data_IF_728820389160
#
_entry.id   IF_728820389160
#
_cell.length_a   1.000
_cell.length_b   1.000
_cell.length_c   1.000
_cell.angle_alpha   90.00
_cell.angle_beta   90.00
_cell.angle_gamma   90.00
#
_symmetry.space_group_name_H-M   'P 1'
#
loop_
_entity.id
_entity.type
_entity.pdbx_description
1 polymer ?
#
# COMPACT_ATOMS: atom_id res chain seq x y z
N UNK A 1 0.98 15.76 32.28
CA UNK A 1 1.96 16.33 31.14
C UNK A 1 1.25 17.70 30.56
N UNK A 2 2.06 18.74 30.00
CA UNK A 2 1.83 19.49 29.52
C UNK A 2 0.87 19.27 28.06
N UNK A 3 0.13 19.37 27.73
CA UNK A 3 -0.37 19.19 26.16
C UNK A 3 0.57 19.26 25.21
N UNK A 4 1.01 18.55 24.28
CA UNK A 4 1.99 18.92 23.08
C UNK A 4 1.34 19.05 22.03
N UNK A 5 2.48 20.24 22.03
CA UNK A 5 1.49 21.04 20.55
C UNK A 5 2.39 20.81 19.19
N UNK A 6 1.93 20.00 18.29
CA UNK A 6 2.66 19.67 17.20
C UNK A 6 2.45 20.72 16.27
N UNK A 7 3.75 21.44 15.38
CA UNK A 7 3.54 22.59 14.42
C UNK A 7 3.94 21.90 13.12
N UNK A 8 2.80 21.35 12.41
CA UNK A 8 2.58 20.95 11.04
C UNK A 8 3.26 22.43 9.96
N UNK A 9 4.40 21.81 9.26
CA UNK A 9 4.98 22.79 8.58
C UNK A 9 5.34 22.13 6.96
N UNK A 10 5.03 23.12 6.41
CA UNK A 10 5.18 22.88 4.76
C UNK A 10 6.02 24.98 4.12
N UNK A 11 7.11 24.39 3.22
CA UNK A 11 7.43 25.51 2.68
C UNK A 11 7.54 25.48 1.32
N UNK A 12 7.19 26.56 0.30
CA UNK A 12 7.54 26.61 -0.82
C UNK A 12 9.15 27.92 -1.40
N UNK A 13 9.69 27.76 -2.13
CA UNK A 13 10.76 28.05 -2.24
C UNK A 13 11.26 28.09 -3.33
N UNK A 14 12.15 29.13 -4.07
CA UNK A 14 12.57 29.46 -5.22
C UNK A 14 13.44 28.37 -6.06
N UNK A 15 14.07 27.18 -5.09
CA UNK A 15 14.65 26.09 -5.59
C UNK A 15 15.22 25.53 -4.12
N UNK A 16 15.87 24.35 -4.55
CA UNK A 16 16.13 23.44 -3.56
C UNK A 16 17.39 23.90 -2.91
N UNK A 17 18.06 24.21 -3.11
CA UNK A 17 19.56 24.85 -2.67
C UNK A 17 19.51 26.11 -1.13
N UNK A 18 18.93 25.63 0.02
CA UNK A 18 19.09 26.61 0.95
C UNK A 18 19.91 28.05 1.16
N UNK A 19 21.23 27.64 0.52
CA UNK A 19 22.34 28.27 0.28
C UNK A 19 22.55 29.58 -0.52
N UNK A 20 21.68 29.19 -1.61
CA UNK A 20 21.03 30.10 -2.71
C UNK A 20 19.71 30.23 -2.95
N UNK A 21 19.02 29.58 -2.84
CA UNK A 21 17.12 29.65 -2.60
C UNK A 21 16.60 30.50 -1.60
N UNK A 22 15.53 31.09 -1.77
CA UNK A 22 14.61 31.55 -0.50
C UNK A 22 13.48 31.17 -0.22
N UNK A 23 13.02 31.35 0.62
CA UNK A 23 11.57 30.96 0.78
C UNK A 23 10.49 31.55 0.21
N UNK A 24 9.65 31.40 -0.52
CA UNK A 24 8.20 32.10 -1.38
C UNK A 24 6.99 31.90 -0.53
N UNK A 25 7.12 31.51 0.59
CA UNK A 25 5.64 30.41 1.30
C UNK A 25 5.68 29.83 2.29
N UNK A 26 5.33 30.57 3.62
CA UNK A 26 5.34 29.73 4.76
C UNK A 26 3.89 29.19 5.01
N UNK A 27 3.32 27.85 5.42
CA UNK A 27 2.88 27.39 5.86
C UNK A 27 2.71 27.03 7.18
N UNK A 28 1.83 26.84 8.46
CA UNK A 28 1.64 26.06 9.71
C UNK A 28 0.26 25.61 10.05
N UNK A 29 0.40 24.51 10.77
CA UNK A 29 -1.28 23.75 11.11
C UNK A 29 -0.32 23.76 12.60
N UNK A 30 -1.32 24.38 13.72
CA UNK A 30 -1.15 23.90 14.88
C UNK A 30 -1.82 22.18 15.44
N UNK A 31 -1.41 21.31 15.92
CA UNK A 31 -1.92 20.09 17.00
C UNK A 31 -1.82 20.61 17.77
N UNK A 32 -3.34 20.68 18.57
CA UNK A 32 -3.08 20.44 19.76
C UNK A 32 -4.21 19.01 20.36
N UNK A 33 -3.98 17.72 21.71
CA UNK A 33 -4.88 17.07 21.55
C UNK A 33 -5.46 16.28 20.68
N UNK A 34 -4.85 15.82 19.88
CA UNK A 34 -5.48 15.49 18.68
C UNK A 34 -6.01 16.01 17.54
N UNK A 35 -6.58 17.36 17.82
CA UNK A 35 -7.21 18.09 16.68
C UNK A 35 -6.60 19.33 16.00
N UNK A 36 -6.54 19.96 14.84
CA UNK A 36 -6.05 20.85 14.25
C UNK A 36 -6.48 22.18 14.60
N UNK A 37 -6.10 22.99 15.22
CA UNK A 37 -6.70 24.21 16.80
C UNK A 37 -6.04 25.54 15.91
N UNK A 38 -5.20 25.66 15.18
CA UNK A 38 -4.85 27.16 14.04
C UNK A 38 -4.04 26.88 13.27
N UNK A 39 -4.20 27.81 11.79
CA UNK A 39 -3.46 27.76 10.43
C UNK A 39 -2.64 28.97 10.69
N UNK A 40 -1.84 29.13 10.03
CA UNK A 40 -0.38 30.30 9.84
C UNK A 40 -0.59 30.12 8.06
N UNK A 41 -0.18 31.33 6.79
CA UNK A 41 0.12 30.98 6.21
C UNK A 41 0.50 32.43 5.86
N UNK A 42 1.69 32.70 5.12
CA UNK A 42 2.58 33.94 4.86
C UNK A 42 3.07 33.35 3.26
N UNK A 43 2.73 34.33 2.63
CA UNK A 43 4.08 34.63 1.53
C UNK A 43 4.92 35.24 1.85
N UNK A 44 5.77 35.37 1.13
CA UNK A 44 7.39 35.92 1.33
C UNK A 44 7.66 36.65 -0.19
N UNK A 45 8.51 37.47 0.19
CA UNK A 45 9.43 37.89 -0.80
C UNK A 45 10.53 37.87 -1.11
N UNK A 46 10.88 36.88 -1.80
CA UNK A 46 12.38 35.99 -1.96
C UNK A 46 13.48 37.18 -2.41
N UNK A 47 13.39 38.56 -2.85
CA UNK A 47 13.69 39.69 -2.77
C UNK A 47 15.03 38.84 -4.70
N UNK A 48 14.32 38.02 -5.09
CA UNK A 48 14.82 38.12 -6.28
C UNK A 48 13.58 36.90 -7.38
N UNK A 49 13.41 37.32 -8.79
CA UNK A 49 12.56 36.72 -9.76
C UNK A 49 12.34 35.20 -9.46
N UNK A 50 10.70 34.73 -9.23
CA UNK A 50 10.57 33.60 -8.95
C UNK A 50 11.01 32.98 -10.99
N UNK A 51 11.04 31.55 -10.79
CA UNK A 51 11.55 31.21 -12.20
C UNK A 51 10.38 30.53 -12.73
N UNK A 52 9.86 30.40 -13.63
CA UNK A 52 8.46 30.31 -14.35
C UNK A 52 8.07 28.90 -14.15
N UNK A 53 9.11 27.94 -14.01
CA UNK A 53 9.11 26.83 -13.43
C UNK A 53 8.45 26.31 -12.16
N UNK A 54 9.24 27.02 -11.26
CA UNK A 54 8.62 27.31 -9.46
C UNK A 54 7.24 28.04 -9.80
N UNK A 55 6.94 28.79 -10.49
CA UNK A 55 5.82 29.51 -10.60
C UNK A 55 4.60 28.62 -10.70
N UNK A 56 4.92 27.46 -12.23
CA UNK A 56 3.90 26.85 -12.83
C UNK A 56 3.81 25.55 -11.68
N UNK A 57 4.79 25.31 -11.06
CA UNK A 57 4.63 24.05 -10.08
C UNK A 57 3.67 24.54 -8.47
N UNK A 58 3.80 25.62 -8.05
CA UNK A 58 3.61 26.27 -6.88
C UNK A 58 2.43 27.33 -7.04
N UNK A 59 2.20 27.79 -8.26
CA UNK A 59 0.92 28.13 -8.50
C UNK A 59 1.63 30.09 -7.81
N UNK A 60 2.28 30.42 -7.50
CA UNK A 60 2.92 31.19 -6.60
C UNK A 60 3.87 32.51 -7.84
N UNK A 61 3.16 33.41 -8.16
CA UNK A 61 3.49 34.42 -9.22
C UNK A 61 4.35 35.44 -8.79
N UNK A 62 5.50 35.96 -9.35
CA UNK A 62 6.04 37.35 -9.01
C UNK A 62 5.32 38.49 -8.56
N UNK A 63 3.86 38.42 -8.94
CA UNK A 63 3.24 39.71 -9.01
C UNK A 63 2.39 39.14 -7.73
N UNK A 64 2.16 37.95 -7.12
CA UNK A 64 1.69 37.69 -6.09
C UNK A 64 2.28 38.12 -4.70
N UNK A 65 3.89 38.06 -4.81
CA UNK A 65 4.84 38.09 -3.83
C UNK A 65 5.14 39.49 -3.74
N UNK A 66 4.75 40.16 -4.65
CA UNK A 66 5.29 41.62 -4.73
C UNK A 66 5.46 42.51 -3.77
N UNK A 67 3.84 42.57 -2.90
CA UNK A 67 3.52 42.78 -1.72
C UNK A 67 4.11 41.99 -0.57
N UNK A 68 4.47 41.39 -0.56
CA UNK A 68 4.42 40.08 0.89
C UNK A 68 5.73 41.07 1.19
N UNK A 69 5.86 40.59 2.53
CA UNK A 69 7.10 40.72 3.15
C UNK A 69 8.36 40.24 3.02
N UNK A 70 9.57 40.45 3.45
CA UNK A 70 10.21 39.72 3.37
C UNK A 70 10.60 39.02 4.76
N UNK A 71 12.06 37.89 4.60
CA UNK A 71 11.63 37.05 5.07
C UNK A 71 12.13 37.60 6.38
N UNK A 72 13.14 38.62 6.76
CA UNK A 72 13.64 39.42 7.87
C UNK A 72 12.72 39.91 8.84
N UNK A 73 11.14 40.28 8.09
CA UNK A 73 10.76 41.09 8.48
C UNK A 73 9.24 40.15 9.22
N UNK A 74 9.55 38.89 8.76
CA UNK A 74 8.58 37.73 9.56
C UNK A 74 9.52 36.54 10.46
N UNK A 75 10.33 36.17 9.98
CA UNK A 75 11.38 35.30 10.82
C UNK A 75 11.57 35.48 12.38
N UNK A 76 11.26 36.30 12.81
CA UNK A 76 10.41 36.35 14.44
C UNK A 76 9.67 35.98 14.58
N UNK A 77 8.46 36.07 14.22
CA UNK A 77 7.28 35.53 14.52
C UNK A 77 7.48 34.19 14.35
N UNK A 78 7.60 33.72 13.34
CA UNK A 78 7.82 32.03 12.96
C UNK A 78 9.15 31.79 13.81
N UNK A 79 10.14 32.19 14.22
CA UNK A 79 10.87 31.71 14.97
C UNK A 79 9.76 31.28 16.81
N UNK A 80 9.42 32.08 16.79
CA UNK A 80 8.36 32.20 18.16
C UNK A 80 7.34 31.20 18.26
N UNK A 81 6.77 31.26 16.88
CA UNK A 81 5.20 30.34 16.63
C UNK A 81 5.76 28.79 17.00
N UNK A 82 7.37 28.70 16.20
CA UNK A 82 7.75 26.91 16.34
C UNK A 82 8.23 26.87 17.79
N UNK A 83 8.62 27.79 18.52
CA UNK A 83 9.69 27.59 19.81
C UNK A 83 8.59 26.43 20.90
N UNK A 84 8.93 26.00 21.29
CA UNK A 84 8.41 24.67 22.69
C UNK A 84 7.29 23.80 21.64
N UNK A 85 7.38 23.82 20.52
CA UNK A 85 7.23 22.95 19.69
C UNK A 85 7.28 21.50 19.43
N UNK A 86 6.88 20.34 18.32
CA UNK A 86 7.25 19.16 18.02
C UNK A 86 7.11 19.68 16.52
N UNK A 87 8.14 19.77 15.74
CA UNK A 87 8.36 20.08 14.58
C UNK A 87 7.24 19.16 13.29
N UNK A 88 6.92 18.96 12.69
CA UNK A 88 6.84 17.93 11.93
C UNK A 88 6.21 18.49 10.48
N UNK A 89 6.66 17.31 9.34
CA UNK A 89 6.60 18.00 7.59
C UNK A 89 6.50 16.68 7.21
N UNK A 90 6.26 16.73 5.88
CA UNK A 90 6.42 15.75 5.10
C UNK A 90 8.00 15.71 4.22
N UNK A 91 8.30 14.90 4.75
CA UNK A 91 10.05 14.85 4.11
C UNK A 91 10.70 16.01 4.95
N UNK A 92 10.70 15.66 6.40
CA UNK A 92 11.18 17.01 7.15
C UNK A 92 12.69 18.04 7.05
N UNK A 93 13.37 16.95 6.31
CA UNK A 93 14.52 17.42 6.21
C UNK A 93 15.10 18.76 5.02
N UNK A 94 14.13 18.73 4.52
CA UNK A 94 14.06 20.00 3.64
C UNK A 94 13.25 20.87 4.01
N UNK A 95 12.39 20.86 4.48
CA UNK A 95 11.31 22.39 5.49
C UNK A 95 12.85 22.77 6.56
N UNK A 96 12.74 21.30 7.51
CA UNK A 96 13.43 22.35 8.72
C UNK A 96 14.74 22.63 8.76
N UNK A 97 15.95 22.02 7.53
CA UNK A 97 16.99 23.12 6.88
C UNK A 97 17.21 24.00 6.22
N UNK A 98 15.75 23.87 5.26
CA UNK A 98 15.88 25.52 4.87
C UNK A 98 15.42 26.53 5.59
N UNK A 99 14.03 26.36 6.16
CA UNK A 99 13.92 27.13 7.41
C UNK A 99 14.73 27.50 8.56
N UNK A 100 16.05 26.69 9.17
CA UNK A 100 17.28 26.91 9.82
C UNK A 100 18.22 27.97 9.22
N UNK A 101 18.09 27.47 8.11
CA UNK A 101 19.10 28.50 7.28
C UNK A 101 18.36 29.68 6.86
N UNK A 102 17.57 30.10 6.80
CA UNK A 102 17.28 31.44 6.78
C UNK A 102 16.97 31.89 7.96
N UNK A 103 16.47 31.69 9.52
CA UNK A 103 16.49 31.85 10.18
C UNK A 103 18.15 32.53 10.96
N UNK A 104 18.75 31.71 10.25
CA UNK A 104 20.55 31.90 11.06
C UNK A 104 21.19 32.94 9.89
N UNK A 105 20.29 33.41 8.67
CA UNK A 105 20.71 34.37 7.65
C UNK A 105 20.01 35.86 8.17
N UNK A 106 19.24 35.85 8.82
CA UNK A 106 18.40 36.72 9.30
C UNK A 106 18.99 37.09 10.71
N UNK A 107 19.97 36.24 11.61
CA UNK A 107 20.79 36.44 12.67
C UNK A 107 20.09 36.35 14.24
N UNK A 108 19.18 35.14 13.51
CA UNK A 108 18.29 34.09 14.52
C UNK A 108 18.79 33.37 14.68
N UNK A 109 18.69 32.35 16.15
CA UNK A 109 19.06 30.75 16.58
C UNK A 109 18.55 29.88 15.77
N UNK A 110 19.77 28.78 15.47
CA UNK A 110 19.09 27.69 14.57
C UNK A 110 17.66 26.58 15.21
N UNK A 111 16.75 26.82 14.89
CA UNK A 111 15.71 26.06 16.11
C UNK A 111 16.07 24.47 16.20
N UNK A 112 16.22 24.19 17.97
CA UNK A 112 16.48 22.33 18.39
C UNK A 112 15.25 22.35 19.07
N UNK A 113 14.50 21.98 18.21
CA UNK A 113 13.00 21.45 18.74
C UNK A 113 13.13 20.21 18.46
N UNK A 114 12.56 18.85 18.44
CA UNK A 114 12.12 17.84 18.46
C UNK A 114 11.50 17.45 16.93
N UNK A 115 11.43 16.70 16.57
CA UNK A 115 10.69 16.77 14.65
C UNK A 115 10.90 15.03 14.56
N UNK A 116 9.23 15.19 13.76
CA UNK A 116 8.45 14.42 12.94
C UNK A 116 8.47 14.36 11.77
N UNK A 117 9.64 13.00 10.90
CA UNK A 117 8.92 13.20 9.45
C UNK A 117 7.77 12.47 9.35
N UNK A 118 6.45 12.72 8.46
CA UNK A 118 5.42 12.11 8.09
C UNK A 118 5.61 10.67 6.59
N UNK A 119 6.84 10.98 6.13
CA UNK A 119 7.16 10.38 5.13
C UNK A 119 7.65 8.82 5.97
N UNK A 120 8.37 8.72 6.54
CA UNK A 120 9.00 7.45 7.40
C UNK A 120 7.90 6.95 8.20
N UNK A 121 6.84 7.81 8.68
CA UNK A 121 5.54 7.18 9.42
C UNK A 121 4.70 6.60 8.38
N UNK A 122 4.40 7.10 7.40
CA UNK A 122 3.66 6.74 6.49
C UNK A 122 4.44 5.35 5.71
N UNK A 123 5.61 5.03 5.59
CA UNK A 123 6.18 4.09 5.14
C UNK A 123 6.00 2.57 6.53
N UNK A 124 6.17 3.69 7.27
CA UNK A 124 5.78 2.30 8.51
C UNK A 124 4.24 1.60 8.52
N UNK A 125 3.04 2.65 8.93
CA UNK A 125 1.98 2.70 9.56
C UNK A 125 0.77 2.40 8.36
N UNK A 126 1.15 2.97 6.99
CA UNK A 126 0.77 2.64 5.59
C UNK A 126 1.18 1.96 4.47
N UNK A 127 1.60 0.72 4.72
CA UNK A 127 2.88 0.17 4.33
C UNK A 127 2.31 -0.66 2.60
N UNK A 128 1.07 -0.50 2.38
CA UNK A 128 0.28 -0.99 1.19
C UNK A 128 -0.57 0.26 0.76
N UNK A 129 0.07 1.65 1.07
CA UNK A 129 -0.01 2.70 -0.13
C UNK A 129 0.76 2.51 -1.12
N UNK A 130 -0.15 2.96 -2.16
CA UNK A 130 0.80 2.90 -4.00
C UNK A 130 1.83 4.14 -3.67
N UNK A 131 2.22 5.00 -2.80
CA UNK A 131 2.99 5.97 -3.15
C UNK A 131 2.68 6.61 -1.88
N UNK A 132 4.21 7.08 -1.47
CA UNK A 132 4.05 7.76 0.04
C UNK A 132 4.63 9.17 -0.34
N UNK A 133 4.05 9.67 -1.84
CA UNK A 133 4.07 11.00 -1.99
C UNK A 133 2.93 11.86 -1.23
N UNK A 134 2.93 13.11 -1.11
CA UNK A 134 1.42 13.87 -0.54
C UNK A 134 0.46 13.90 -1.13
N UNK A 135 0.51 14.31 -2.39
CA UNK A 135 -0.87 14.22 -3.14
C UNK A 135 -1.13 12.75 -3.62
N UNK A 136 -0.46 11.96 -3.59
CA UNK A 136 -1.13 10.63 -3.81
C UNK A 136 -1.44 9.48 -2.75
N UNK A 137 -0.86 9.97 -1.40
CA UNK A 137 -1.74 9.80 -0.19
C UNK A 137 -2.98 10.48 0.25
N UNK A 138 -3.10 11.75 -0.32
CA UNK A 138 -3.98 12.69 -0.20
C UNK A 138 -5.65 11.71 -0.79
N UNK A 139 -5.26 11.50 -2.09
CA UNK A 139 -6.36 10.99 -2.88
C UNK A 139 -6.82 9.83 -2.37
N UNK A 140 -5.32 8.91 -2.59
CA UNK A 140 -5.60 7.16 -1.80
C UNK A 140 -6.56 7.28 -0.30
N UNK A 141 -6.52 8.32 0.52
CA UNK A 141 -6.96 8.66 2.03
C UNK A 141 -8.18 9.14 1.97
N UNK A 142 -8.32 9.69 0.63
CA UNK A 142 -9.93 10.53 0.63
C UNK A 142 -9.75 11.88 1.49
N UNK A 143 -8.64 12.17 1.45
CA UNK A 143 -8.51 13.95 2.30
C UNK A 143 -8.84 14.79 1.07
N UNK A 144 -9.25 15.93 1.55
CA UNK A 144 -9.63 16.88 0.34
C UNK A 144 -7.57 17.92 0.15
N UNK A 145 -7.49 17.87 -0.74
CA UNK A 145 -6.28 18.59 -1.47
C UNK A 145 -6.59 19.62 -2.40
N UNK A 146 -7.03 20.62 -1.82
CA UNK A 146 -7.16 21.81 -2.44
C UNK A 146 -6.99 22.44 -3.46
N UNK A 147 -5.31 22.84 -2.93
CA UNK A 147 -4.27 23.73 -3.82
C UNK A 147 -2.44 22.51 -3.59
N UNK A 148 -2.74 21.53 -4.41
CA UNK A 148 -1.12 20.87 -4.04
C UNK A 148 -0.28 21.79 -4.38
N UNK A 149 1.24 21.91 -3.93
CA UNK A 149 2.23 22.87 -3.68
C UNK A 149 1.96 24.07 -3.24
N UNK A 150 0.54 24.38 -2.40
CA UNK A 150 0.67 25.60 -1.72
C UNK A 150 1.03 25.21 0.10
N UNK A 151 1.99 25.57 0.29
CA UNK A 151 2.44 25.62 1.80
C UNK A 151 1.26 25.19 2.88
N UNK A 152 0.23 26.35 3.06
CA UNK A 152 -0.81 25.74 4.19
C UNK A 152 -1.90 25.18 3.33
N UNK A 153 -1.95 24.42 2.81
CA UNK A 153 -2.46 23.35 1.88
C UNK A 153 -1.89 21.94 2.46
N UNK A 154 -0.72 22.27 2.15
CA UNK A 154 0.27 20.70 2.45
C UNK A 154 0.60 20.86 3.53
N UNK A 155 0.57 21.45 4.48
CA UNK A 155 0.83 21.41 5.93
C UNK A 155 -0.47 21.16 6.68
N UNK A 156 -1.95 21.28 6.28
CA UNK A 156 -3.22 21.05 6.69
C UNK A 156 -2.91 19.37 6.26
N UNK A 157 -3.02 19.05 4.81
CA UNK A 157 -3.00 17.66 4.47
C UNK A 157 -2.28 16.56 5.35
N UNK A 158 -1.02 17.19 5.53
CA UNK A 158 0.47 16.62 6.67
C UNK A 158 -0.08 16.55 8.05
N UNK A 159 -0.81 17.42 8.29
CA UNK A 159 -1.62 17.24 10.16
C UNK A 159 -2.91 16.18 9.98
N UNK A 160 -3.34 16.70 8.72
CA UNK A 160 -4.62 15.05 8.40
C UNK A 160 -4.05 13.19 8.53
N UNK A 161 -2.93 13.48 8.11
CA UNK A 161 -1.98 12.51 7.67
C UNK A 161 -0.97 12.12 9.18
N UNK A 162 -0.77 13.00 9.99
CA UNK A 162 0.09 12.51 11.00
C UNK A 162 -1.66 12.00 12.17
N UNK A 163 -2.26 12.93 12.16
CA UNK A 163 -4.09 12.14 13.12
C UNK A 163 -4.29 11.25 12.67
N UNK A 164 -4.30 10.75 11.34
CA UNK A 164 -4.72 9.49 10.97
C UNK A 164 -3.95 8.42 11.26
N UNK A 165 -2.91 8.78 10.87
CA UNK A 165 -1.04 7.66 11.33
C UNK A 165 -1.51 7.19 12.57
N UNK A 166 -1.89 8.19 13.57
CA UNK A 166 -1.68 8.05 15.12
C UNK A 166 -3.13 7.86 15.71
N UNK A 167 -3.96 7.77 15.07
CA UNK A 167 -5.20 6.54 14.97
C UNK A 167 -5.14 5.36 14.22
N UNK A 168 -4.03 5.17 13.19
CA UNK A 168 -4.22 3.99 13.10
C UNK A 168 -2.87 3.13 14.07
N UNK A 169 -2.02 3.19 14.33
CA UNK A 169 -1.12 2.96 15.71
C UNK A 169 -2.13 2.79 16.79
N UNK A 170 -2.94 3.88 17.59
CA UNK A 170 -3.70 3.03 18.48
C UNK A 170 -4.55 1.60 18.72
N UNK A 171 -4.85 1.25 16.83
CA UNK A 171 -5.68 -0.18 16.50
C UNK A 171 -4.29 -0.91 16.95
N UNK A 172 -3.48 -0.60 16.79
CA UNK A 172 -2.17 -1.89 16.54
C UNK A 172 -2.49 -2.55 17.79
N UNK A 173 -1.86 -4.12 18.19
CA UNK A 173 -1.34 -4.19 19.36
C UNK A 173 -0.05 -3.81 20.06
N UNK A 174 -0.06 -3.65 20.77
CA UNK A 174 1.00 -3.07 22.02
C UNK A 174 2.21 -4.35 21.62
N UNK A 175 2.09 -5.15 21.21
CA UNK A 175 3.41 -6.13 21.48
C UNK A 175 3.71 -5.63 19.95
N UNK A 176 3.12 -5.13 18.66
CA UNK A 176 3.49 -5.23 17.62
C UNK A 176 4.10 -3.42 17.63
N UNK A 177 3.46 -2.85 18.29
CA UNK A 177 3.81 -1.42 18.96
C UNK A 177 5.40 -1.40 19.53
N UNK A 178 5.81 -1.99 20.42
CA UNK A 178 6.65 -1.89 20.75
C UNK A 178 8.13 -3.05 20.73
N UNK A 179 7.89 -4.09 19.13
CA UNK A 179 8.61 -4.34 18.32
C UNK A 179 8.96 -3.14 17.39
N UNK A 180 8.17 -2.36 16.98
CA UNK A 180 8.08 -1.15 16.07
C UNK A 180 9.43 -0.29 16.81
N UNK A 181 8.92 0.05 17.95
CA UNK A 181 9.72 1.20 19.17
C UNK A 181 11.10 0.88 18.85
N UNK A 182 11.31 -0.35 19.54
CA UNK A 182 12.80 -0.85 19.47
C UNK A 182 13.44 -0.04 18.08
N UNK A 183 12.83 -0.83 17.17
CA UNK A 183 13.48 -1.05 15.59
C UNK A 183 13.29 0.86 15.40
N UNK A 184 12.96 1.53 15.87
CA UNK A 184 12.48 2.94 15.14
C UNK A 184 13.26 4.14 16.53
N UNK A 185 14.69 3.58 16.34
CA UNK A 185 16.03 4.39 16.74
C UNK A 185 17.06 4.34 15.54
N UNK A 186 16.36 4.28 14.53
CA UNK A 186 16.89 4.23 13.37
C UNK A 186 16.25 5.15 12.53
N UNK A 187 15.02 5.56 13.13
CA UNK A 187 14.48 6.51 12.22
C UNK A 187 14.75 7.77 12.46
N UNK A 188 14.69 8.79 10.96
CA UNK A 188 15.01 10.73 11.65
C UNK A 188 14.64 11.15 12.52
N UNK A 189 15.33 12.25 12.97
CA UNK A 189 15.08 12.96 14.17
C UNK A 189 14.44 12.52 15.66
N UNK A 190 13.34 12.68 15.96
CA UNK A 190 12.54 12.11 17.45
C UNK A 190 11.28 11.60 16.94
N UNK A 191 11.24 10.98 15.40
CA UNK A 191 9.91 9.82 14.75
C UNK A 191 9.84 9.20 15.97
N UNK A 192 11.03 8.54 16.39
CA UNK A 192 10.80 7.06 17.41
C UNK A 192 10.02 7.57 19.03
N UNK A 193 10.78 9.08 19.35
CA UNK A 193 9.91 9.51 20.40
C UNK A 193 8.03 9.73 20.38
N UNK A 194 7.64 10.01 19.35
CA UNK A 194 6.98 10.15 18.61
C UNK A 194 5.90 8.70 18.88
N UNK A 195 6.53 7.75 18.64
CA UNK A 195 5.85 6.27 18.38
C UNK A 195 5.91 5.57 20.05
N UNK A 196 7.07 6.02 21.01
CA UNK A 196 7.50 5.95 22.63
C UNK A 196 5.92 6.61 23.00
N UNK A 197 5.30 7.64 22.99
CA UNK A 197 4.58 8.20 23.09
C UNK A 197 3.10 7.94 23.06
N UNK A 198 2.97 7.30 21.78
CA UNK A 198 1.69 6.31 21.40
C UNK A 198 1.60 5.29 21.97
N UNK A 199 2.35 4.41 22.80
CA UNK A 199 2.57 3.65 23.29
C UNK A 199 2.66 3.46 24.65
N UNK A 200 3.19 4.91 25.17
CA UNK A 200 2.82 5.14 26.48
C UNK A 200 1.22 5.57 27.22
N UNK A 201 0.81 6.29 26.21
CA UNK A 201 -0.77 6.61 26.30
C UNK A 201 -2.04 5.24 26.13
N UNK A 202 -1.37 4.41 25.43
CA UNK A 202 -1.98 3.08 24.89
C UNK A 202 -2.02 2.20 26.73
N UNK A 203 -0.88 2.47 26.82
CA UNK A 203 -0.72 1.07 28.58
C UNK A 203 -1.39 1.78 29.67
N UNK A 204 -1.86 3.12 29.53
CA UNK A 204 -2.56 3.83 30.57
C UNK A 204 -4.42 3.61 30.47
N UNK A 205 -4.36 2.95 29.26
CA UNK A 205 -5.98 2.67 28.63
C UNK A 205 -5.24 1.36 28.53
N UNK A 206 -5.51 0.18 28.19
CA UNK A 206 -5.18 -1.08 27.59
C UNK A 206 -6.59 -1.84 27.19
N UNK A 207 -6.55 -1.55 25.93
CA UNK A 207 -7.61 -1.99 25.41
C UNK A 207 -7.46 -3.86 24.54
N UNK A 208 -8.80 -4.98 24.70
CA UNK A 208 -8.54 -6.02 24.37
C UNK A 208 -7.76 -6.38 22.48
N UNK A 209 -7.05 -7.35 22.91
CA UNK A 209 -6.60 -7.68 21.22
C UNK A 209 -7.66 -7.92 19.99
N UNK A 210 -7.54 -7.09 19.03
CA UNK A 210 -8.79 -7.35 18.09
C UNK A 210 -9.15 -8.61 17.91
N UNK A 211 -10.29 -9.59 17.82
CA UNK A 211 -10.77 -10.41 17.56
C UNK A 211 -10.07 -11.20 16.43
N UNK A 212 -10.06 -10.52 15.64
CA UNK A 212 -9.48 -10.60 14.06
C UNK A 212 -8.29 -11.12 14.10
N UNK A 213 -7.24 -10.73 14.77
CA UNK A 213 -5.79 -10.75 14.97
C UNK A 213 -5.26 -12.34 16.09
N UNK A 214 -4.93 -12.34 15.70
CA UNK A 214 -4.00 -13.46 16.92
C UNK A 214 -2.28 -13.36 17.26
N UNK A 215 -2.51 -13.63 18.30
CA UNK A 215 -0.03 -13.18 18.74
C UNK A 215 0.03 -14.94 18.54
N UNK A 216 1.08 -15.00 17.68
CA UNK A 216 2.07 -16.66 17.49
C UNK A 216 3.53 -16.29 17.73
N UNK A 217 4.47 -16.84 18.56
CA UNK A 217 5.48 -16.24 19.13
C UNK A 217 6.03 -14.88 18.95
N UNK A 218 5.40 -13.90 19.25
CA UNK A 218 5.33 -12.96 19.77
C UNK A 218 4.73 -11.43 18.05
N UNK A 219 4.70 -12.42 17.21
CA UNK A 219 3.93 -11.66 15.83
C UNK A 219 2.52 -11.61 16.06
N UNK A 220 2.11 -10.45 16.53
CA UNK A 220 0.44 -10.54 15.84
C UNK A 220 0.08 -10.15 14.43
N UNK A 221 -0.63 -11.34 13.75
CA UNK A 221 -0.76 -11.82 12.49
C UNK A 221 -2.44 -12.03 12.86
N UNK A 222 -2.92 -11.01 11.43
CA UNK A 222 -4.48 -10.98 10.78
C UNK A 222 -4.83 -12.91 10.95
N UNK A 223 -5.94 -13.16 11.65
CA UNK A 223 -6.40 -13.88 11.41
C UNK A 223 -6.71 -14.77 10.72
N UNK A 224 -6.83 -15.69 9.76
CA UNK A 224 -7.13 -16.21 8.29
C UNK A 224 -8.53 -16.74 8.67
N UNK A 225 -9.81 -16.40 8.04
CA UNK A 225 -10.48 -17.37 7.81
C UNK A 225 -10.55 -18.59 6.96
N UNK A 226 -10.54 -19.53 7.38
CA UNK A 226 -10.50 -20.74 6.54
C UNK A 226 -11.71 -20.17 6.16
N UNK A 227 -12.31 -19.82 4.87
CA UNK A 227 -13.91 -19.76 4.24
C UNK A 227 -13.74 -21.00 3.56
N UNK A 228 -14.49 -22.27 4.73
CA UNK A 228 -14.61 -23.16 4.49
C UNK A 228 -15.73 -22.73 2.78
N UNK A 229 -15.01 -22.85 1.73
CA UNK A 229 -16.11 -22.57 0.49
C UNK A 229 -16.63 -24.17 0.38
N UNK A 230 -18.39 -23.47 0.91
CA UNK A 230 -18.84 -24.54 1.29
C UNK A 230 -19.33 -25.52 -0.31
N UNK A 231 -19.05 -26.69 0.00
CA UNK A 231 -18.66 -27.36 -1.12
C UNK A 231 -19.79 -27.09 -2.07
N UNK A 232 -19.43 -26.23 -3.11
CA UNK A 232 -19.71 -26.02 -4.07
C UNK A 232 -20.35 -27.21 -5.21
N UNK A 233 -21.44 -28.14 -4.60
CA UNK A 233 -21.88 -29.05 -6.15
C UNK A 233 -21.77 -28.59 -7.10
N UNK A 234 -20.87 -29.19 -7.74
CA UNK A 234 -20.76 -28.74 -9.16
C UNK A 234 -21.25 -29.82 -9.63
N UNK A 235 -23.00 -29.68 -10.08
CA UNK A 235 -23.97 -30.51 -10.72
C UNK A 235 -23.74 -30.09 -12.31
N UNK A 236 -24.46 -31.08 -12.86
CA UNK A 236 -24.39 -31.12 -14.73
C UNK A 236 -24.81 -29.90 -14.97
N UNK A 237 -24.38 -28.94 -15.52
CA UNK A 237 -24.44 -27.56 -16.29
C UNK A 237 -24.33 -27.65 -17.59
N UNK A 238 -25.59 -27.29 -18.10
CA UNK A 238 -25.29 -27.37 -19.52
C UNK A 238 -25.59 -25.59 -20.26
N UNK A 239 -24.19 -25.72 -21.27
CA UNK A 239 -23.24 -24.61 -21.30
C UNK A 239 -24.57 -23.87 -22.54
N UNK A 240 -24.71 -22.29 -22.39
CA UNK A 240 -25.84 -21.40 -23.30
C UNK A 240 -25.73 -21.49 -24.58
N UNK A 241 -25.83 -22.06 -25.65
CA UNK A 241 -24.68 -22.23 -26.84
C UNK A 241 -25.32 -21.34 -27.45
N UNK A 242 -26.64 -21.77 -27.58
CA UNK A 242 -27.50 -20.44 -28.62
C UNK A 242 -27.74 -19.33 -27.85
N UNK A 243 -27.65 -18.55 -29.40
CA UNK A 243 -27.76 -16.45 -28.79
C UNK A 243 -29.01 -16.55 -27.84
N UNK A 244 -30.22 -17.15 -28.65
CA UNK A 244 -31.32 -16.30 -26.95
C UNK A 244 -31.20 -16.80 -25.98
N UNK A 245 -30.15 -18.06 -25.55
CA UNK A 245 -30.15 -18.50 -24.03
C UNK A 245 -28.91 -17.71 -23.40
N UNK A 246 -27.55 -17.14 -24.53
CA UNK A 246 -26.80 -16.20 -23.63
C UNK A 246 -27.35 -15.19 -23.20
N UNK A 247 -27.97 -14.61 -24.33
CA UNK A 247 -29.21 -12.70 -24.16
C UNK A 247 -29.42 -13.15 -23.14
N UNK A 248 -30.61 -14.42 -22.36
CA UNK A 248 -31.44 -14.64 -21.31
C UNK A 248 -30.43 -14.66 -20.41
N UNK A 249 -29.20 -15.07 -20.40
CA UNK A 249 -28.11 -14.87 -19.12
C UNK A 249 -27.65 -13.54 -19.60
N UNK A 250 -27.04 -13.09 -19.77
CA UNK A 250 -26.69 -12.07 -19.86
C UNK A 250 -27.55 -10.70 -19.63
N UNK A 251 -28.55 -10.49 -19.77
CA UNK A 251 -30.27 -9.71 -19.25
C UNK A 251 -29.24 -9.00 -19.60
N UNK A 252 -29.12 -7.82 -18.72
CA UNK A 252 -28.56 -6.18 -18.82
C UNK A 252 -27.01 -6.41 -18.23
N UNK A 253 -26.53 -7.09 -17.73
CA UNK A 253 -25.36 -7.42 -17.74
C UNK A 253 -24.11 -7.05 -18.69
N UNK A 254 -24.39 -7.77 -19.92
CA UNK A 254 -23.78 -7.81 -20.44
C UNK A 254 -23.98 -7.85 -22.53
N UNK A 255 -23.52 -6.95 -23.04
CA UNK A 255 -23.97 -6.86 -24.47
C UNK A 255 -23.78 -8.01 -25.13
N UNK A 256 -24.65 -8.86 -25.57
CA UNK A 256 -24.73 -10.06 -26.97
C UNK A 256 -23.86 -9.38 -28.15
N UNK A 257 -22.33 -10.41 -28.44
CA UNK A 257 -21.85 -9.86 -29.34
C UNK A 257 -21.27 -11.35 -30.47
N UNK A 258 -22.17 -11.06 -32.00
CA UNK A 258 -21.57 -12.76 -32.54
C UNK A 258 -20.51 -13.20 -32.05
N UNK A 259 -19.28 -12.07 -32.95
CA UNK A 259 -18.03 -12.69 -32.78
C UNK A 259 -17.46 -13.31 -31.41
N UNK A 260 -18.00 -12.59 -29.94
CA UNK A 260 -17.63 -13.24 -28.86
C UNK A 260 -18.31 -14.49 -28.51
N UNK A 261 -19.20 -14.60 -29.09
CA UNK A 261 -19.90 -15.79 -28.74
C UNK A 261 -19.16 -16.72 -29.56
N UNK A 262 -19.00 -16.75 -30.92
CA UNK A 262 -18.33 -17.53 -31.75
C UNK A 262 -16.84 -18.11 -31.04
N UNK A 263 -16.17 -17.23 -30.36
CA UNK A 263 -15.11 -17.63 -29.36
C UNK A 263 -15.51 -18.64 -28.40
N UNK A 264 -16.62 -18.25 -27.73
CA UNK A 264 -17.22 -18.79 -26.48
C UNK A 264 -17.17 -20.31 -26.68
N UNK A 265 -18.17 -20.34 -28.09
CA UNK A 265 -18.62 -21.46 -28.43
C UNK A 265 -17.00 -22.64 -29.31
N UNK A 266 -16.16 -22.33 -29.78
CA UNK A 266 -15.05 -22.88 -29.95
C UNK A 266 -14.38 -23.07 -28.62
N UNK A 267 -13.92 -22.19 -27.83
CA UNK A 267 -13.29 -23.05 -26.63
C UNK A 267 -13.75 -24.06 -26.12
N UNK A 268 -15.51 -23.99 -25.65
CA UNK A 268 -16.38 -24.86 -25.09
C UNK A 268 -16.15 -26.10 -26.03
N UNK A 269 -16.35 -26.01 -27.05
CA UNK A 269 -16.23 -27.47 -27.94
C UNK A 269 -15.10 -27.77 -27.99
N UNK A 270 -13.76 -27.23 -27.82
CA UNK A 270 -12.15 -27.98 -28.25
C UNK A 270 -12.25 -28.54 -26.61
N UNK A 271 -12.30 -28.13 -25.64
CA UNK A 271 -12.50 -28.26 -24.14
C UNK A 271 -13.54 -29.70 -24.00
N UNK A 272 -14.48 -30.07 -24.51
CA UNK A 272 -15.46 -31.05 -24.35
C UNK A 272 -15.24 -31.98 -25.28
N UNK A 273 -14.55 -32.15 -26.62
CA UNK A 273 -13.84 -32.91 -27.83
C UNK A 273 -13.03 -33.48 -27.25
N UNK A 274 -12.47 -34.76 -27.58
CA UNK A 274 -11.59 -35.32 -27.10
C UNK A 274 -10.32 -35.00 -28.03
N UNK A 275 -10.27 -34.09 -28.46
CA UNK A 275 -8.97 -33.83 -29.44
C UNK A 275 -8.29 -32.93 -28.51
N UNK A 276 -6.84 -34.24 -28.74
CA UNK A 276 -5.47 -33.36 -28.18
C UNK A 276 -4.68 -32.60 -29.11
N UNK A 277 -5.49 -31.43 -29.56
CA UNK A 277 -5.12 -30.23 -30.50
C UNK A 277 -5.17 -28.78 -29.93
N UNK A 278 -4.09 -28.48 -30.49
CA UNK A 278 -4.19 -26.94 -29.91
C UNK A 278 -4.91 -26.52 -30.35
N UNK A 279 -5.93 -25.23 -29.94
CA UNK A 279 -6.91 -24.14 -30.37
C UNK A 279 -6.01 -22.93 -30.27
N UNK A 280 -5.37 -22.23 -31.37
CA UNK A 280 -5.13 -20.51 -31.45
C UNK A 280 -6.08 -19.51 -31.92
N UNK A 281 -6.42 -18.81 -31.07
CA UNK A 281 -7.59 -17.77 -31.11
C UNK A 281 -6.89 -16.54 -32.22
N UNK A 282 -7.05 -15.96 -32.94
CA UNK A 282 -6.72 -14.88 -33.43
C UNK A 282 -8.03 -13.65 -32.78
N UNK A 283 -8.16 -12.61 -32.41
CA UNK A 283 -9.26 -11.59 -32.16
C UNK A 283 -8.94 -10.12 -31.83
N UNK A 284 -9.30 -9.52 -32.13
CA UNK A 284 -9.58 -8.09 -32.07
C UNK A 284 -9.24 -7.31 -31.27
N UNK A 285 -8.74 -6.50 -30.52
CA UNK A 285 -8.60 -5.47 -29.16
C UNK A 285 -10.13 -5.26 -29.09
N UNK A 286 -11.02 -5.51 -27.85
CA UNK A 286 -11.99 -5.04 -27.83
C UNK A 286 -12.86 -6.07 -27.83
N UNK A 287 -12.70 -7.07 -28.56
CA UNK A 287 -13.63 -8.09 -28.82
C UNK A 287 -14.35 -8.72 -27.48
N UNK A 288 -14.02 -8.78 -26.58
CA UNK A 288 -14.09 -8.88 -25.04
C UNK A 288 -13.35 -10.46 -24.89
N UNK A 289 -12.50 -10.96 -25.70
CA UNK A 289 -11.38 -12.08 -25.27
C UNK A 289 -11.39 -12.66 -24.09
N UNK A 290 -11.11 -11.94 -23.28
CA UNK A 290 -11.47 -12.46 -21.42
C UNK A 290 -12.98 -13.15 -21.25
N UNK A 291 -13.83 -12.79 -21.52
CA UNK A 291 -14.74 -13.00 -21.07
C UNK A 291 -15.17 -14.26 -22.01
N UNK A 292 -14.65 -14.43 -23.24
CA UNK A 292 -14.97 -15.43 -24.23
C UNK A 292 -14.67 -16.64 -23.95
N UNK A 293 -13.05 -16.30 -23.09
CA UNK A 293 -12.59 -17.80 -22.59
C UNK A 293 -12.90 -18.14 -21.28
N UNK A 294 -13.17 -17.13 -20.31
CA UNK A 294 -13.81 -17.39 -19.00
C UNK A 294 -15.01 -18.16 -18.88
N UNK A 295 -15.69 -17.57 -19.30
CA UNK A 295 -17.67 -17.80 -19.58
C UNK A 295 -17.80 -19.41 -20.02
N UNK A 296 -17.06 -19.99 -21.23
CA UNK A 296 -16.73 -21.20 -21.39
C UNK A 296 -16.36 -22.53 -20.43
N UNK A 297 -15.45 -22.00 -19.91
CA UNK A 297 -14.32 -22.74 -19.16
C UNK A 297 -15.26 -22.20 -17.65
N UNK A 298 -15.60 -21.94 -17.02
CA UNK A 298 -16.62 -22.08 -16.10
C UNK A 298 -17.53 -22.97 -15.83
N UNK A 299 -18.02 -23.54 -17.40
CA UNK A 299 -19.03 -24.61 -17.34
C UNK A 299 -18.40 -26.09 -17.54
N UNK A 300 -17.27 -25.75 -17.42
CA UNK A 300 -15.88 -27.05 -17.84
C UNK A 300 -14.94 -27.26 -16.41
N UNK A 301 -14.85 -26.57 -15.50
CA UNK A 301 -13.75 -26.43 -14.75
C UNK A 301 -14.08 -26.52 -13.50
N UNK A 302 -13.73 -27.88 -12.41
CA UNK A 302 -13.67 -27.80 -11.29
C UNK A 302 -13.17 -28.08 -10.35
N UNK A 303 -13.22 -28.20 -8.86
CA UNK A 303 -11.62 -28.08 -8.36
C UNK A 303 -10.51 -29.26 -8.07
N UNK A 304 -11.59 -30.57 -8.82
CA UNK A 304 -10.79 -31.85 -9.54
C UNK A 304 -9.95 -31.49 -10.78
N UNK A 305 -10.48 -30.83 -11.67
CA UNK A 305 -10.14 -30.26 -12.99
C UNK A 305 -10.32 -28.87 -13.43
N UNK A 306 -9.31 -28.36 -12.73
CA UNK A 306 -9.22 -26.91 -12.92
C UNK A 306 -8.78 -26.32 -13.99
N UNK A 307 -9.48 -24.86 -14.65
CA UNK A 307 -8.92 -24.30 -15.33
C UNK A 307 -7.39 -23.34 -14.95
N UNK A 308 -6.53 -23.33 -16.12
CA UNK A 308 -5.64 -23.05 -15.61
C UNK A 308 -5.45 -21.50 -16.52
N UNK A 309 -5.39 -20.43 -15.97
CA UNK A 309 -5.32 -19.22 -17.23
C UNK A 309 -3.85 -18.87 -16.91
N UNK A 310 -2.73 -18.54 -17.51
CA UNK A 310 -1.55 -18.07 -17.61
C UNK A 310 -1.81 -16.27 -19.01
N UNK A 311 -1.17 -15.71 -17.85
CA UNK A 311 -0.99 -14.43 -18.27
C UNK A 311 0.29 -13.83 -18.72
N UNK A 312 0.60 -12.50 -19.62
CA UNK A 312 1.71 -12.39 -19.83
C UNK A 312 2.16 -10.89 -18.66
N UNK A 313 1.26 -10.55 -18.09
CA UNK A 313 1.45 -8.87 -16.81
C UNK A 313 0.39 -9.84 -15.61
N UNK A 314 1.05 -9.37 -14.28
CA UNK A 314 0.60 -9.11 -13.28
C UNK A 314 -0.79 -7.99 -13.35
N UNK A 315 -0.52 -6.71 -13.66
CA UNK A 315 -1.67 -5.98 -14.28
C UNK A 315 -3.10 -7.01 -14.77
N UNK A 316 -2.58 -7.52 -16.10
CA UNK A 316 -3.70 -8.74 -16.32
C UNK A 316 -4.36 -9.85 -15.70
N UNK A 317 -3.55 -10.34 -14.69
CA UNK A 317 -3.90 -11.01 -13.18
C UNK A 317 -4.95 -10.38 -12.40
N UNK A 318 -4.55 -9.44 -12.02
CA UNK A 318 -5.37 -8.36 -11.72
C UNK A 318 -7.02 -7.96 -12.15
N UNK A 319 -6.63 -7.45 -13.33
CA UNK A 319 -8.08 -7.28 -13.95
C UNK A 319 -8.96 -8.44 -13.69
N UNK A 320 -8.05 -9.33 -14.54
CA UNK A 320 -9.12 -11.05 -14.39
C UNK A 320 -9.82 -10.90 -12.78
N UNK A 321 -9.00 -10.70 -12.18
CA UNK A 321 -9.67 -11.06 -10.50
C UNK A 321 -10.43 -9.91 -10.12
N UNK A 322 -10.20 -8.69 -10.36
CA UNK A 322 -11.03 -7.85 -9.59
C UNK A 322 -12.49 -7.15 -10.48
N UNK A 323 -11.88 -7.16 -11.98
CA UNK A 323 -13.50 -6.99 -12.87
C UNK A 323 -14.19 -8.31 -13.55
N UNK A 324 -13.25 -9.11 -14.58
CA UNK A 324 -13.57 -9.77 -15.22
C UNK A 324 -14.71 -11.13 -14.58
N UNK A 325 -13.89 -12.00 -13.30
CA UNK A 325 -14.42 -12.91 -13.07
C UNK A 325 -15.63 -12.82 -11.83
N UNK A 326 -15.63 -10.87 -11.14
CA UNK A 326 -16.54 -10.24 -10.04
C UNK A 326 -17.99 -9.99 -11.22
N UNK A 327 -17.87 -10.05 -12.30
CA UNK A 327 -18.79 -9.88 -13.49
C UNK A 327 -19.15 -11.16 -14.27
N UNK A 328 -18.60 -12.00 -14.15
CA UNK A 328 -19.11 -13.34 -14.65
C UNK A 328 -20.13 -14.09 -13.65
N UNK A 329 -19.36 -14.01 -12.39
CA UNK A 329 -20.26 -14.17 -11.50
C UNK A 329 -21.22 -13.64 -10.90
N UNK A 330 -21.99 -12.88 -11.56
CA UNK A 330 -23.21 -11.91 -11.28
C UNK A 330 -24.03 -12.73 -12.04
N UNK A 331 -23.50 -13.72 -13.20
CA UNK A 331 -24.39 -14.21 -14.20
C UNK A 331 -24.12 -15.73 -14.39
N UNK A 332 -23.14 -16.32 -13.27
CA UNK A 332 -23.31 -17.76 -12.82
C UNK A 332 -24.12 -18.39 -12.01
N UNK A 333 -24.34 -19.73 -12.40
CA UNK A 333 -25.32 -20.21 -11.29
C UNK A 333 -24.41 -20.77 -9.68
N UNK A 334 -23.09 -21.44 -10.37
CA UNK A 334 -22.02 -21.20 -9.24
C UNK A 334 -20.89 -20.60 -9.70
N UNK A 335 -20.04 -19.87 -8.79
CA UNK A 335 -19.39 -18.96 -9.05
C UNK A 335 -17.47 -19.47 -9.49
N UNK A 336 -17.11 -18.86 -10.17
CA UNK A 336 -15.63 -18.86 -10.28
C UNK A 336 -15.12 -18.62 -8.75
N UNK A 337 -14.06 -19.46 -8.32
CA UNK A 337 -13.32 -19.53 -7.70
C UNK A 337 -11.75 -19.30 -7.96
N UNK A 338 -11.51 -18.59 -7.93
CA UNK A 338 -10.03 -18.04 -8.42
C UNK A 338 -8.80 -17.96 -7.80
N UNK A 339 -7.69 -18.72 -7.83
CA UNK A 339 -6.59 -18.33 -6.74
C UNK A 339 -5.60 -17.86 -8.08
N UNK A 340 -4.65 -16.44 -7.47
CA UNK A 340 -3.72 -16.54 -8.29
C UNK A 340 -2.37 -17.25 -7.61
N UNK A 341 -1.46 -17.82 -8.52
CA UNK A 341 -0.49 -18.74 -8.21
C UNK A 341 0.99 -18.12 -8.37
N UNK A 342 2.06 -17.33 -7.38
CA UNK A 342 3.32 -17.00 -7.84
C UNK A 342 4.14 -17.88 -6.97
N UNK A 343 5.62 -17.39 -7.76
CA UNK A 343 6.87 -18.20 -6.92
C UNK A 343 6.55 -18.03 -5.78
N UNK A 344 6.97 -19.16 -4.73
CA UNK A 344 6.78 -18.78 -3.19
C UNK A 344 7.88 -18.02 -2.96
N UNK A 345 8.78 -17.23 -3.47
CA UNK A 345 9.90 -16.29 -3.29
C UNK A 345 8.60 -14.51 -3.21
N UNK A 346 7.35 -14.57 -3.77
CA UNK A 346 6.36 -13.48 -3.46
C UNK A 346 5.95 -13.48 -2.24
N UNK A 347 5.78 -14.94 -0.74
CA UNK A 347 5.66 -15.25 -0.22
C UNK A 347 6.43 -15.01 1.55
N UNK A 348 5.68 -14.35 2.09
CA UNK A 348 6.66 -13.78 3.62
C UNK A 348 6.62 -15.56 4.32
N UNK A 349 8.22 -15.62 4.99
CA UNK A 349 8.20 -16.84 5.72
C UNK A 349 8.35 -16.24 7.02
N UNK A 350 7.63 -16.39 7.89
CA UNK A 350 7.12 -16.15 9.32
C UNK A 350 8.05 -16.39 9.89
N UNK A 351 8.82 -17.99 9.90
CA UNK A 351 10.14 -18.08 10.55
C UNK A 351 11.27 -17.14 10.59
N UNK A 352 11.82 -16.75 8.80
CA UNK A 352 12.62 -16.47 8.27
C UNK A 352 12.29 -14.38 9.23
N UNK A 353 11.23 -13.71 8.94
CA UNK A 353 10.93 -12.77 9.45
C UNK A 353 11.23 -12.62 10.72
N UNK A 354 10.95 -13.43 11.92
CA UNK A 354 11.30 -13.45 13.43
C UNK A 354 12.41 -13.38 13.48
N UNK A 355 13.42 -14.26 12.32
CA UNK A 355 14.88 -14.51 12.61
C UNK A 355 14.88 -12.99 12.50
N UNK A 356 14.55 -12.37 11.80
CA UNK A 356 15.58 -11.33 11.31
C UNK A 356 15.23 -9.93 12.24
N UNK A 357 14.38 -10.39 13.16
CA UNK A 357 14.19 -9.17 14.69
C UNK A 357 14.83 -10.00 15.65
N UNK A 358 15.63 -10.43 15.46
CA UNK A 358 16.63 -10.71 16.84
C UNK A 358 17.58 -9.69 16.99
N UNK A 359 18.42 -9.51 16.12
CA UNK A 359 19.63 -8.06 15.54
C UNK A 359 19.19 -7.29 15.36
N UNK A 360 19.82 -6.08 16.49
CA UNK A 360 18.63 -4.67 15.65
C UNK A 360 19.82 -4.45 14.35
N UNK A 361 18.71 -4.23 13.07
CA UNK A 361 19.52 -4.11 12.15
C UNK A 361 20.32 -2.75 12.03
N UNK A 362 21.35 -3.02 11.16
CA UNK A 362 22.15 -1.78 11.71
C UNK A 362 22.16 -0.55 9.97
N UNK A 363 21.28 -0.84 8.81
CA UNK A 363 20.94 -0.12 8.19
C UNK A 363 19.28 0.63 8.57
N UNK A 364 19.43 1.99 8.64
CA UNK A 364 17.58 2.39 8.52
C UNK A 364 17.01 1.56 7.53
N UNK A 365 16.82 1.63 6.80
CA UNK A 365 15.81 1.67 5.59
C UNK A 365 15.62 -0.23 5.59
N UNK A 366 16.89 -1.42 6.10
CA UNK A 366 16.44 -2.54 6.74
C UNK A 366 15.12 -2.40 8.03
N UNK A 367 15.80 -1.69 8.93
CA UNK A 367 14.97 -1.00 9.82
C UNK A 367 13.38 -0.61 9.52
N UNK A 368 13.29 0.16 8.45
CA UNK A 368 11.95 0.23 8.24
C UNK A 368 10.94 -0.63 7.73
N UNK A 369 11.71 -2.09 6.76
CA UNK A 369 10.88 -2.40 6.13
C UNK A 369 10.56 -3.44 7.21
N UNK A 370 11.51 -3.59 8.51
CA UNK A 370 10.65 -4.65 9.18
C UNK A 370 9.70 -4.38 9.94
N UNK A 371 9.81 -2.86 10.16
CA UNK A 371 8.60 -1.93 10.73
C UNK A 371 7.07 -2.20 10.18
N UNK A 372 7.25 -1.73 8.84
CA UNK A 372 6.31 -1.93 8.13
C UNK A 372 5.45 -3.15 7.75
N UNK A 373 6.90 -4.33 7.94
CA UNK A 373 6.08 -5.69 7.85
C UNK A 373 5.27 -6.00 8.91
N UNK A 374 6.01 -5.43 10.58
CA UNK A 374 5.27 -6.00 11.33
C UNK A 374 3.65 -5.16 11.15
N UNK A 375 3.39 -3.84 11.02
CA UNK A 375 2.24 -3.66 10.75
C UNK A 375 1.31 -4.09 9.31
N UNK A 376 1.74 -4.39 8.29
CA UNK A 376 1.44 -5.37 7.17
C UNK A 376 1.07 -6.89 7.73
N UNK A 377 1.50 -7.66 8.45
CA UNK A 377 1.29 -8.58 9.39
C UNK A 377 0.24 -8.54 9.89
N UNK A 378 -0.77 -7.57 10.38
CA UNK A 378 -1.54 -7.56 11.26
C UNK A 378 -2.94 -7.22 9.58
N UNK A 379 -2.85 -6.90 9.70
CA UNK A 379 -3.94 -6.43 7.68
C UNK A 379 -3.93 -7.72 6.45
N UNK A 380 -2.78 -8.44 6.49
CA UNK A 380 -2.69 -9.07 5.43
C UNK A 380 -3.10 -10.58 5.45
N UNK A 381 -3.76 -11.06 4.40
CA UNK A 381 -4.56 -12.60 4.39
C UNK A 381 -3.96 -13.54 3.80
N UNK A 382 -3.28 -12.83 2.76
CA UNK A 382 -2.11 -13.46 1.53
C UNK A 382 -1.00 -13.73 1.53
N UNK A 383 -0.15 -13.13 2.90
CA UNK A 383 1.33 -12.90 2.65
C UNK A 383 2.16 -12.35 1.44
N UNK A 384 1.46 -11.95 0.39
CA UNK A 384 1.74 -11.67 -0.88
C UNK A 384 2.93 -10.19 -0.40
N UNK A 385 4.15 -10.75 -0.73
CA UNK A 385 5.00 -9.14 -0.49
C UNK A 385 4.73 -8.21 -1.79
N UNK A 386 4.01 -8.82 -2.66
CA UNK A 386 3.76 -7.60 -3.88
C UNK A 386 2.90 -6.64 -3.25
N UNK A 387 1.87 -6.80 -2.47
CA UNK A 387 0.88 -5.75 -1.83
C UNK A 387 1.78 -4.63 -0.80
N UNK A 388 3.24 -5.08 -0.37
CA UNK A 388 3.67 -4.08 0.27
C UNK A 388 4.51 -2.86 -0.90
N UNK A 389 4.44 -1.80 -1.03
CA UNK A 389 4.72 -0.85 -2.02
C UNK A 389 5.93 0.16 -1.54
N UNK A 390 6.31 -0.53 -0.62
CA UNK A 390 7.45 -0.36 -0.38
C UNK A 390 9.12 0.07 -1.13
N UNK A 391 9.87 1.25 -1.33
CA UNK A 391 10.45 2.20 -2.17
C UNK A 391 11.31 1.35 -3.37
N UNK A 392 11.87 0.23 -2.64
CA UNK A 392 12.74 -0.96 -2.93
C UNK A 392 12.79 -2.40 -2.78
N UNK A 393 11.66 -3.16 -3.01
CA UNK A 393 11.83 -4.69 -3.36
C UNK A 393 12.86 -5.06 -4.16
N UNK A 394 14.09 -4.78 -4.66
CA UNK A 394 15.20 -5.53 -4.44
C UNK A 394 16.09 -5.41 -3.89
N UNK A 395 15.76 -4.59 -2.43
CA UNK A 395 16.38 -4.81 -1.19
C UNK A 395 16.91 -6.06 -0.53
N UNK A 396 17.75 -6.46 -0.17
CA UNK A 396 18.13 -7.73 0.32
C UNK A 396 17.37 -8.18 1.46
N UNK A 397 16.79 -7.17 2.22
CA UNK A 397 15.43 -7.57 3.45
C UNK A 397 14.87 -8.50 2.88
N UNK A 398 14.09 -8.18 1.84
CA UNK A 398 12.83 -9.33 1.05
C UNK A 398 13.01 -10.52 0.92
N UNK A 399 15.09 -10.69 0.03
CA UNK A 399 15.32 -11.92 0.41
C UNK A 399 15.69 -12.48 1.00
N UNK A 400 15.54 -11.99 2.48
CA UNK A 400 16.08 -12.54 3.72
C UNK A 400 14.71 -12.87 4.65
N UNK A 401 12.94 -12.80 3.63
CA UNK A 401 12.59 -12.67 4.72
C UNK A 401 11.20 -13.47 3.53
N UNK A 402 11.87 -13.71 1.95
CA UNK A 402 10.84 -14.77 1.16
C UNK A 402 11.08 -15.97 1.42
N UNK A 403 9.91 -16.47 1.48
CA UNK A 403 9.66 -18.31 1.38
C UNK A 403 10.49 -18.94 0.67
N UNK A 404 10.70 -20.24 1.21
CA UNK A 404 11.32 -21.20 0.77
C UNK A 404 10.97 -22.41 -0.18
N UNK A 405 9.36 -22.58 -0.10
CA UNK A 405 8.82 -24.08 -0.54
C UNK A 405 8.26 -24.50 0.75
N UNK A 406 7.23 -25.36 0.89
CA UNK A 406 7.00 -26.31 1.90
C UNK A 406 7.69 -27.04 2.38
N UNK A 407 8.73 -27.66 1.54
CA UNK A 407 9.68 -28.45 2.34
C UNK A 407 10.72 -27.68 2.76
N UNK A 408 10.48 -26.81 3.45
CA UNK A 408 11.93 -26.34 4.26
C UNK A 408 10.56 -25.90 5.25
N UNK A 409 9.61 -26.14 5.53
CA UNK A 409 8.47 -25.74 6.68
C UNK A 409 8.46 -27.82 7.68
N UNK A 410 8.73 -27.29 8.81
CA UNK A 410 8.77 -28.50 9.80
C UNK A 410 7.64 -27.89 10.67
N UNK A 411 7.28 -29.10 11.01
CA UNK A 411 5.77 -29.14 11.99
C UNK A 411 6.03 -28.52 12.99
N UNK A 412 6.75 -29.03 13.80
CA UNK A 412 7.21 -28.47 15.09
C UNK A 412 7.45 -27.25 15.43
N UNK A 413 7.62 -26.24 13.83
CA UNK A 413 7.78 -24.65 14.45
C UNK A 413 6.68 -24.10 14.36
N UNK A 414 6.65 -22.68 15.18
CA UNK A 414 6.03 -22.26 15.98
C UNK A 414 4.92 -21.25 14.56
N UNK A 415 4.82 -21.29 13.48
CA UNK A 415 4.59 -20.61 12.58
C UNK A 415 3.82 -21.62 11.24
N UNK A 416 3.94 -22.82 11.67
CA UNK A 416 3.80 -23.59 10.88
C UNK A 416 1.83 -23.75 10.29
N UNK A 417 1.75 -23.46 11.18
CA UNK A 417 -0.37 -23.16 11.06
C UNK A 417 -0.57 -22.11 10.64
N UNK A 418 0.24 -21.28 10.86
CA UNK A 418 0.50 -19.44 10.04
C UNK A 418 0.65 -19.31 8.92
N UNK A 419 0.87 -20.66 8.35
CA UNK A 419 2.19 -20.35 7.09
C UNK A 419 1.39 -20.37 5.70
N UNK A 420 1.48 -18.94 4.88
CA UNK A 420 0.79 -18.27 4.03
C UNK A 420 1.05 -19.47 2.52
N UNK A 421 1.69 -19.98 2.44
CA UNK A 421 1.97 -20.76 1.57
C UNK A 421 1.20 -21.70 1.91
N UNK A 422 1.05 -22.61 2.54
CA UNK A 422 0.34 -24.03 3.02
C UNK A 422 -1.42 -23.06 2.92
N UNK A 423 -1.55 -22.20 3.28
CA UNK A 423 -3.16 -21.61 3.24
C UNK A 423 -3.46 -21.38 1.39
N UNK A 424 -2.18 -20.93 0.57
CA UNK A 424 -2.50 -21.15 -0.77
C UNK A 424 -2.77 -22.50 -1.33
N UNK A 425 -2.12 -23.54 -1.46
CA UNK A 425 -1.83 -24.88 -1.22
C UNK A 425 -3.27 -25.39 -0.78
N UNK A 426 -3.92 -25.06 0.07
CA UNK A 426 -5.28 -25.43 0.73
C UNK A 426 -6.47 -24.61 -0.60
N UNK A 427 -6.19 -23.20 -0.43
CA UNK A 427 -6.83 -22.25 -2.04
C UNK A 427 -6.48 -22.91 -3.06
N UNK A 428 -5.70 -23.29 -3.46
CA UNK A 428 -5.23 -24.18 -5.12
C UNK A 428 -6.32 -25.52 -4.83
N UNK A 429 -6.47 -26.45 -3.95
CA UNK A 429 -7.19 -27.48 -4.45
C UNK A 429 -8.60 -27.51 -4.25
N UNK A 430 -9.20 -25.80 -3.31
CA UNK A 430 -10.68 -25.57 -3.29
C UNK A 430 -11.06 -24.84 -4.66
N UNK A 431 -10.16 -24.05 -5.26
CA UNK A 431 -10.49 -23.48 -6.38
C UNK A 431 -10.48 -23.97 -8.17
N UNK A 432 -11.21 -23.59 -8.53
CA UNK A 432 -11.69 -23.75 -10.03
C UNK A 432 -11.22 -23.25 -11.05
N UNK A 433 -10.44 -22.35 -10.92
CA UNK A 433 -9.38 -21.51 -11.61
C UNK A 433 -8.25 -21.00 -10.94
N UNK A 434 -7.30 -21.61 -11.68
CA UNK A 434 -5.72 -20.96 -11.10
C UNK A 434 -5.63 -20.07 -12.09
N UNK A 435 -5.18 -18.87 -11.65
CA UNK A 435 -4.30 -18.48 -12.35
C UNK A 435 -2.80 -17.58 -12.00
N UNK A 436 -2.36 -17.83 -13.23
CA UNK A 436 -0.58 -17.97 -13.18
C UNK A 436 -0.13 -16.64 -14.15
N UNK A 437 1.45 -16.35 -14.40
CA UNK A 437 1.66 -15.87 -15.48
C UNK A 437 2.85 -16.81 -16.56
N UNK A 438 3.29 -16.74 -17.07
CA UNK A 438 3.82 -17.43 -18.51
C UNK A 438 5.40 -17.73 -17.66
N UNK A 439 6.15 -17.24 -16.61
CA UNK A 439 7.40 -17.74 -16.56
C UNK A 439 7.03 -18.68 -15.70
N UNK A 440 6.11 -18.22 -14.41
CA UNK A 440 5.64 -19.62 -13.31
C UNK A 440 5.40 -20.43 -14.21
N UNK A 441 4.33 -20.64 -14.90
CA UNK A 441 4.00 -21.48 -15.93
C UNK A 441 5.46 -22.78 -16.23
N UNK A 442 5.90 -21.86 -16.72
CA UNK A 442 7.27 -22.53 -17.43
C UNK A 442 8.26 -23.42 -16.51
N UNK A 443 8.43 -22.49 -15.18
CA UNK A 443 9.31 -22.86 -14.16
C UNK A 443 8.36 -23.97 -13.94
N UNK A 444 7.32 -23.95 -14.03
CA UNK A 444 6.72 -25.52 -12.72
C UNK A 444 6.35 -26.63 -13.96
N UNK A 445 6.29 -26.38 -15.28
CA UNK A 445 6.16 -27.82 -15.72
C UNK A 445 7.82 -27.97 -15.62
N UNK A 446 8.45 -27.38 -15.62
CA UNK A 446 9.82 -28.45 -15.49
C UNK A 446 10.44 -28.89 -14.16
N UNK A 447 9.42 -28.65 -13.29
CA UNK A 447 9.42 -28.60 -12.18
C UNK A 447 9.61 -30.35 -11.63
N UNK A 448 10.21 -31.75 -11.41
CA UNK A 448 10.18 -32.92 -11.00
C UNK A 448 8.59 -32.89 -10.02
N UNK A 449 8.26 -32.49 -8.95
CA UNK A 449 7.18 -31.92 -8.50
C UNK A 449 6.57 -30.77 -8.65
N UNK A 450 5.21 -30.72 -9.44
CA UNK A 450 4.99 -29.37 -9.70
C UNK A 450 3.95 -29.14 -8.59
N UNK A 451 3.54 -27.93 -8.23
CA UNK A 451 2.63 -27.25 -7.28
C UNK A 451 0.93 -28.07 -7.24
#
# INVERSE_FOLDING_TARGET
MKPRTYAVVDIETTGTNPKEDRIIQFGCVMIESGRITSRFSIDIHPGRKISKQIQHLTGITNQRVQKAPYFEDVAQTIYNLLADTIFVAHNIYFDYNFLNHELMRCGLPSLKIPGIDTVELAQIFLPTEPSFRLADLSESLGFIHENPHQADSDAEVTGQLLLLIEERMRKLPIITLEQIARLSRHTGMDTSRFIYHVIEEMKEKPEPLDPSLEIVDGLALQKKEVELFTSVHYGERTYPRKKQAKEKMFGKTLMYRKEQNRLMNAVYDHFTKDESKDLMIEAATGMGKTIGYLLPLSYLATPEKPAVISTVSLVLQQQIIEKDIPLLNQLLDQPIQPVIIKSYRHYIDLQRFKGTLVEPPEQKQYALYQMAVLVWLTQTKTGDLDELHLTNLNHSFFADIAHRGTGFLARNQSFYEQDFVRFLQKKIRQSNFLIVNHAFLIQETQRKEPL
#
